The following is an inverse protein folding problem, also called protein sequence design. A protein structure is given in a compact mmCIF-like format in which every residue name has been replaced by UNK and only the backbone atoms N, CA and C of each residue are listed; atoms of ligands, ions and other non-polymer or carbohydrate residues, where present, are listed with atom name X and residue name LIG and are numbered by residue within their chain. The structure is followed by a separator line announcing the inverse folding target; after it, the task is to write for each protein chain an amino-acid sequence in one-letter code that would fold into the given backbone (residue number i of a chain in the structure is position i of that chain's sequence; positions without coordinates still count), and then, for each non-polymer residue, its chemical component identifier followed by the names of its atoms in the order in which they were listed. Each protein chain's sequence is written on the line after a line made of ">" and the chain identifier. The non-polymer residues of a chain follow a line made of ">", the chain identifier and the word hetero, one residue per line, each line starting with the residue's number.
data_IF_426563694524
#
_entry.id   IF_426563694524
#
_cell.length_a   1.000
_cell.length_b   1.000
_cell.length_c   1.000
_cell.angle_alpha   90.00
_cell.angle_beta   90.00
_cell.angle_gamma   90.00
#
_symmetry.space_group_name_H-M   'P 1'
#
loop_
_entity.id
_entity.type
_entity.pdbx_description
1 polymer ?
#
# COMPACT_ATOMS: atom_id res chain seq x y z
N UNK A 1 -34.16 42.47 10.90
CA UNK A 1 -34.16 41.14 10.21
C UNK A 1 -33.95 39.63 10.72
N UNK A 2 -34.83 39.37 11.70
CA UNK A 2 -35.05 38.39 12.80
C UNK A 2 -34.17 37.20 12.37
N UNK A 3 -33.13 37.45 12.51
CA UNK A 3 -32.51 35.66 12.30
C UNK A 3 -33.27 34.85 13.09
N UNK A 4 -33.63 33.66 12.51
CA UNK A 4 -34.43 32.39 13.20
C UNK A 4 -33.32 31.96 13.89
N UNK A 5 -33.48 31.47 14.99
CA UNK A 5 -32.45 30.16 15.48
C UNK A 5 -32.75 28.99 15.25
N UNK A 6 -31.45 28.18 15.03
CA UNK A 6 -32.05 26.76 15.10
C UNK A 6 -32.33 26.12 16.30
N UNK A 7 -33.47 25.12 16.44
CA UNK A 7 -34.03 24.87 17.29
C UNK A 7 -33.21 23.27 17.65
N UNK A 8 -33.20 23.42 18.86
CA UNK A 8 -32.56 21.80 19.61
C UNK A 8 -32.91 20.38 18.90
N UNK A 9 -34.19 20.46 18.47
CA UNK A 9 -34.58 19.31 17.82
C UNK A 9 -34.25 18.93 16.52
N UNK A 10 -34.03 20.03 15.74
CA UNK A 10 -33.57 20.06 14.55
C UNK A 10 -31.81 19.33 15.10
N UNK A 11 -31.12 20.26 15.41
CA UNK A 11 -30.16 20.07 15.32
C UNK A 11 -30.13 18.35 16.09
N UNK A 12 -30.56 17.66 16.68
CA UNK A 12 -30.74 16.26 17.85
C UNK A 12 -30.55 15.12 16.10
N UNK A 13 -31.42 15.52 14.90
CA UNK A 13 -31.68 14.68 13.91
C UNK A 13 -30.85 15.19 12.99
N UNK A 14 -30.17 15.55 13.04
CA UNK A 14 -28.77 16.03 11.96
C UNK A 14 -27.90 14.95 12.29
N UNK A 15 -27.63 15.37 14.38
CA UNK A 15 -26.64 14.45 14.63
C UNK A 15 -26.87 12.75 14.62
N UNK A 16 -28.11 12.28 14.51
CA UNK A 16 -28.47 11.23 14.26
C UNK A 16 -28.47 10.79 13.53
N UNK A 17 -29.28 11.70 12.11
CA UNK A 17 -28.36 10.82 10.75
C UNK A 17 -27.09 10.72 10.14
N UNK A 18 -26.18 11.77 10.23
CA UNK A 18 -25.02 11.77 10.37
C UNK A 18 -24.00 10.35 11.41
N UNK A 19 -24.82 9.94 12.55
CA UNK A 19 -24.24 9.13 13.34
C UNK A 19 -24.65 7.68 12.61
N UNK A 20 -25.74 7.81 12.15
CA UNK A 20 -26.03 6.16 11.45
C UNK A 20 -25.08 6.22 10.06
N UNK A 21 -25.37 7.29 9.57
CA UNK A 21 -24.52 7.12 8.48
C UNK A 21 -22.53 6.52 8.62
N UNK A 22 -22.63 7.61 9.29
CA UNK A 22 -20.76 7.47 9.88
C UNK A 22 -20.42 5.90 10.03
N UNK A 23 -21.68 5.32 10.91
CA UNK A 23 -21.26 4.39 11.60
C UNK A 23 -21.61 2.58 10.43
N UNK A 24 -21.92 3.11 9.24
CA UNK A 24 -21.72 1.92 7.98
C UNK A 24 -20.88 2.39 7.02
N UNK A 25 -20.14 3.68 6.94
CA UNK A 25 -19.00 4.01 5.87
C UNK A 25 -17.68 4.15 6.62
N UNK A 26 -17.57 4.18 8.23
CA UNK A 26 -16.46 3.94 8.29
C UNK A 26 -15.43 2.58 8.11
N UNK A 27 -16.62 1.67 8.62
CA UNK A 27 -15.87 0.29 8.71
C UNK A 27 -15.55 -0.74 7.06
N UNK A 28 -16.73 0.35 6.11
CA UNK A 28 -15.85 0.00 4.96
C UNK A 28 -14.78 1.16 4.45
N UNK A 29 -14.58 2.13 4.98
CA UNK A 29 -13.75 2.68 4.45
C UNK A 29 -12.19 2.30 4.99
N UNK A 30 -12.34 1.48 5.98
CA UNK A 30 -11.10 1.14 6.67
C UNK A 30 -10.58 -0.04 5.89
N UNK A 31 -11.53 -1.09 5.65
CA UNK A 31 -11.05 -1.89 4.65
C UNK A 31 -10.44 -2.22 3.29
N UNK A 32 -10.82 -0.62 2.60
CA UNK A 32 -11.03 -0.28 1.37
C UNK A 32 -9.08 0.09 1.31
N UNK A 33 -9.41 0.64 2.66
CA UNK A 33 -8.05 1.31 2.57
C UNK A 33 -6.98 0.29 2.80
N UNK A 34 -7.02 -0.61 4.48
CA UNK A 34 -6.22 -1.72 3.87
C UNK A 34 -6.10 -2.70 2.63
N UNK A 35 -7.15 -2.74 1.38
CA UNK A 35 -6.88 -3.87 0.80
C UNK A 35 -6.14 -2.71 -0.83
N UNK A 36 -6.31 -1.11 -0.46
CA UNK A 36 -5.32 -0.23 -1.53
C UNK A 36 -4.25 -0.27 -1.09
N UNK A 37 -3.74 -0.62 -0.30
CA UNK A 37 -2.48 -0.47 0.55
C UNK A 37 -1.59 -1.93 0.44
N UNK A 38 -2.78 -3.15 0.70
CA UNK A 38 -1.48 -4.53 0.18
C UNK A 38 -1.78 -4.58 -1.02
N UNK A 39 -2.70 -3.98 -2.15
CA UNK A 39 -2.61 -4.00 -3.76
C UNK A 39 -1.06 -3.17 -4.34
N UNK A 40 -1.29 -1.96 -3.58
CA UNK A 40 0.17 -1.42 -3.86
C UNK A 40 1.27 -1.82 -3.53
N UNK A 41 1.63 -2.49 -2.55
CA UNK A 41 2.52 -3.10 -1.88
C UNK A 41 2.73 -4.43 -2.45
N UNK A 42 2.13 -5.06 -2.95
CA UNK A 42 1.96 -6.40 -4.29
C UNK A 42 2.87 -5.43 -5.19
N UNK A 43 2.21 -4.32 -5.98
CA UNK A 43 2.36 -4.19 -7.33
C UNK A 43 4.47 -3.26 -7.14
N UNK A 44 4.51 -2.91 -5.75
CA UNK A 44 6.06 -2.51 -5.50
C UNK A 44 6.59 -3.83 -5.65
N UNK A 45 6.06 -4.70 -4.88
CA UNK A 45 6.84 -6.12 -4.92
C UNK A 45 7.60 -6.73 -6.29
N UNK A 46 6.22 -6.52 -7.10
CA UNK A 46 6.18 -6.66 -8.33
C UNK A 46 7.62 -6.25 -9.69
N UNK A 47 7.28 -4.85 -8.82
CA UNK A 47 8.26 -3.79 -9.73
C UNK A 47 9.90 -4.04 -9.47
N UNK A 48 10.05 -4.61 -8.05
CA UNK A 48 11.21 -4.90 -7.18
C UNK A 48 12.05 -6.29 -8.11
N UNK A 49 10.53 -7.35 -8.35
CA UNK A 49 10.91 -8.75 -8.86
C UNK A 49 11.69 -8.77 -10.59
N UNK A 50 10.39 -7.48 -11.18
CA UNK A 50 10.92 -7.29 -12.63
C UNK A 50 12.47 -7.00 -12.60
N UNK A 51 12.66 -5.85 -11.66
CA UNK A 51 14.08 -5.22 -11.84
C UNK A 51 15.25 -5.71 -11.47
N UNK A 52 14.59 -6.58 -10.59
CA UNK A 52 15.75 -7.66 -10.01
C UNK A 52 16.24 -8.71 -11.47
N UNK A 53 15.19 -9.26 -12.06
CA UNK A 53 15.17 -10.16 -13.20
C UNK A 53 15.92 -9.58 -14.45
N UNK A 54 15.59 -8.54 -14.56
CA UNK A 54 16.08 -7.49 -15.53
C UNK A 54 17.73 -7.28 -15.23
N UNK A 55 17.81 -6.93 -14.68
CA UNK A 55 19.92 -6.81 -13.41
C UNK A 55 20.00 -8.48 -13.66
N UNK A 56 19.73 -9.48 -13.60
CA UNK A 56 20.25 -10.89 -13.23
C UNK A 56 20.41 -11.19 -14.94
N UNK A 57 19.35 -10.93 -16.01
CA UNK A 57 19.29 -10.80 -17.61
C UNK A 57 21.11 -10.20 -18.39
N UNK A 58 20.76 -8.76 -17.81
CA UNK A 58 21.89 -8.19 -18.37
C UNK A 58 23.42 -8.40 -17.96
N UNK A 59 23.25 -9.12 -17.13
CA UNK A 59 24.74 -9.43 -16.05
C UNK A 59 24.87 -11.31 -15.68
N UNK A 60 24.06 -11.80 -17.04
CA UNK A 60 23.73 -12.86 -16.91
C UNK A 60 23.92 -13.80 -15.58
N UNK A 61 23.33 -13.30 -14.94
CA UNK A 61 23.44 -13.99 -13.40
C UNK A 61 22.43 -15.14 -14.08
N UNK A 62 22.34 -16.49 -12.80
CA UNK A 62 21.65 -17.14 -12.47
C UNK A 62 20.61 -17.05 -11.26
N UNK A 63 19.89 -17.97 -11.42
CA UNK A 63 19.09 -18.35 -9.98
C UNK A 63 19.90 -18.52 -8.89
N UNK A 64 19.71 -17.75 -7.83
CA UNK A 64 20.32 -17.76 -6.35
C UNK A 64 21.90 -16.68 -6.67
N UNK A 65 22.06 -15.87 -7.28
CA UNK A 65 22.81 -14.67 -7.16
C UNK A 65 22.63 -13.75 -6.04
N UNK A 66 22.98 -13.02 -5.31
CA UNK A 66 23.00 -12.36 -4.43
C UNK A 66 22.60 -10.76 -5.02
N UNK A 67 21.92 -10.21 -4.79
CA UNK A 67 21.55 -9.10 -5.57
C UNK A 67 21.13 -7.79 -4.47
N UNK A 68 21.91 -7.10 -4.89
CA UNK A 68 21.95 -5.59 -3.63
C UNK A 68 21.27 -4.85 -4.02
N UNK A 69 20.97 -4.02 -3.10
CA UNK A 69 19.42 -2.66 -3.31
C UNK A 69 20.08 -1.70 -4.45
N UNK A 70 21.43 -1.46 -4.71
CA UNK A 70 22.21 -0.43 -5.45
C UNK A 70 22.47 -1.69 -6.99
N UNK A 71 21.90 -2.52 -6.97
CA UNK A 71 22.06 -3.16 -8.34
C UNK A 71 21.08 -2.70 -9.18
N UNK A 72 19.75 -2.97 -8.59
CA UNK A 72 18.32 -3.06 -9.10
C UNK A 72 18.11 -1.75 -8.97
N UNK A 73 18.65 -0.63 -8.33
CA UNK A 73 18.44 0.60 -8.11
C UNK A 73 17.92 1.37 -9.61
N UNK A 74 19.35 1.20 -10.64
CA UNK A 74 19.22 1.51 -11.91
C UNK A 74 18.30 1.12 -12.60
N UNK A 75 17.36 -0.14 -12.64
CA UNK A 75 15.90 -0.27 -13.18
C UNK A 75 14.63 0.35 -12.57
N UNK A 76 14.76 0.78 -11.34
CA UNK A 76 13.51 1.44 -10.90
C UNK A 76 13.59 2.83 -10.93
N UNK A 77 12.67 3.15 -11.40
CA UNK A 77 12.35 4.99 -11.59
C UNK A 77 12.48 5.56 -9.82
N UNK A 78 12.16 5.26 -9.06
CA UNK A 78 12.48 5.26 -7.18
C UNK A 78 12.55 4.23 -6.63
N UNK A 79 13.06 4.09 -5.48
CA UNK A 79 12.81 3.17 -4.41
C UNK A 79 11.38 3.56 -3.97
N UNK A 80 10.88 2.18 -4.00
CA UNK A 80 9.16 2.04 -3.84
C UNK A 80 9.10 1.98 -1.87
N UNK A 81 7.90 2.93 -1.32
CA UNK A 81 7.96 2.77 0.01
C UNK A 81 6.73 2.52 0.01
N UNK A 82 6.37 1.57 1.17
CA UNK A 82 5.91 0.60 1.24
C UNK A 82 4.36 1.93 1.91
N UNK A 83 2.99 1.79 1.76
CA UNK A 83 2.10 2.64 2.00
C UNK A 83 1.29 1.69 3.02
N UNK A 84 1.95 0.69 4.17
CA UNK A 84 1.79 0.32 5.62
C UNK A 84 3.00 0.31 6.24
N UNK A 85 4.05 1.18 5.99
CA UNK A 85 5.39 1.12 6.63
C UNK A 85 6.59 0.41 6.87
N UNK A 86 5.96 -0.64 5.68
CA UNK A 86 6.91 -1.62 5.72
C UNK A 86 8.25 -1.65 4.86
N UNK A 87 9.09 -2.57 5.32
CA UNK A 87 10.27 -2.74 4.60
C UNK A 87 10.31 -3.80 3.69
N UNK A 88 11.04 -3.51 2.48
CA UNK A 88 11.36 -4.31 0.89
C UNK A 88 12.80 -5.48 1.52
N UNK A 89 12.80 -6.31 1.39
CA UNK A 89 13.83 -7.39 1.36
C UNK A 89 13.94 -7.70 0.07
N UNK A 90 14.92 -7.73 -0.97
CA UNK A 90 15.63 -8.17 -2.21
C UNK A 90 16.22 -9.31 -2.03
N UNK A 91 15.19 -10.09 -2.07
CA UNK A 91 15.64 -12.27 -2.38
C UNK A 91 17.17 -12.01 -2.93
N UNK A 92 17.43 -13.26 -3.38
CA UNK A 92 18.61 -13.85 -4.30
C UNK A 92 17.66 -13.78 -5.87
N UNK A 93 18.14 -13.74 -7.08
CA UNK A 93 17.78 -13.79 -7.90
C UNK A 93 16.78 -15.51 -7.96
N UNK A 94 15.39 -15.40 -8.53
CA UNK A 94 14.92 -15.91 -8.31
C UNK A 94 13.79 -16.74 -6.99
N UNK A 95 14.01 -15.57 -6.23
CA UNK A 95 13.22 -15.84 -4.99
C UNK A 95 12.41 -14.46 -4.88
N UNK A 96 11.15 -14.58 -5.20
CA UNK A 96 10.61 -13.75 -4.42
C UNK A 96 10.72 -12.35 -3.45
N UNK A 97 11.01 -11.53 -4.01
CA UNK A 97 11.02 -9.98 -2.93
C UNK A 97 10.00 -10.21 -1.90
N UNK A 98 10.46 -10.21 -0.59
CA UNK A 98 9.55 -9.91 0.85
C UNK A 98 9.20 -8.58 1.07
N UNK A 99 8.20 -8.31 1.83
CA UNK A 99 7.94 -7.22 2.99
C UNK A 99 7.77 -7.52 3.98
N UNK A 100 7.98 -6.56 5.07
CA UNK A 100 7.79 -6.57 6.59
C UNK A 100 6.51 -6.99 7.03
N UNK A 101 5.49 -6.82 6.01
CA UNK A 101 3.96 -6.10 6.45
C UNK A 101 3.75 -7.56 6.44
N UNK A 102 2.86 -8.34 7.40
CA UNK A 102 2.19 -9.18 7.27
C UNK A 102 0.71 -9.31 6.24
N UNK A 103 0.87 -10.15 5.75
CA UNK A 103 -0.35 -10.37 4.00
C UNK A 103 -0.06 -9.76 2.84
N UNK A 104 1.08 -8.86 2.85
CA UNK A 104 1.77 -8.02 1.49
C UNK A 104 2.87 -9.09 1.09
N UNK A 105 2.30 -10.19 0.46
CA UNK A 105 3.23 -11.21 -0.15
C UNK A 105 2.81 -11.30 -1.82
N UNK A 106 3.46 -11.32 -2.40
CA UNK A 106 3.43 -11.73 -3.93
C UNK A 106 2.61 -13.56 -4.34
#
# INVERSE_FOLDING_TARGET
>A
MKKGGFTLVEIMIVVAIIGLLAAIAIPSFVRARETSQKNACINNLRQIDGAKDQWAIEHNKTTGASVAQSDITPYLKKWPTCPADGTYTIGNVGTDPTCSVSGHTL
#
